data_IF_551478113628
#
_entry.id   IF_551478113628
#
_cell.length_a   1.000
_cell.length_b   1.000
_cell.length_c   1.000
_cell.angle_alpha   90.00
_cell.angle_beta   90.00
_cell.angle_gamma   90.00
#
_symmetry.space_group_name_H-M   'P 1'
#
loop_
_entity.id
_entity.type
_entity.pdbx_description
1 polymer ?
#
# COMPACT_ATOMS: atom_id res chain seq x y z
N UNK A 1 -43.62 -17.77 2.75
CA UNK A 1 -42.22 -18.02 2.07
C UNK A 1 -41.38 -17.62 1.19
N UNK A 2 -40.41 -16.87 1.59
CA UNK A 2 -39.62 -15.90 1.18
C UNK A 2 -39.47 -16.31 -0.23
N UNK A 3 -39.58 -15.43 -1.55
CA UNK A 3 -38.99 -15.62 -2.59
C UNK A 3 -37.37 -15.73 -2.72
N UNK A 4 -37.00 -16.07 -4.11
CA UNK A 4 -35.66 -16.30 -4.12
C UNK A 4 -34.79 -15.20 -3.88
N UNK A 5 -35.45 -14.34 -4.69
CA UNK A 5 -34.87 -12.66 -4.96
C UNK A 5 -35.19 -12.10 -3.54
N UNK A 6 -35.63 -12.17 -2.64
CA UNK A 6 -35.80 -11.58 -1.03
C UNK A 6 -34.95 -12.43 -0.43
N UNK A 7 -34.48 -14.00 -0.75
CA UNK A 7 -33.29 -14.53 0.20
C UNK A 7 -31.94 -14.16 -0.61
N UNK A 8 -32.00 -14.13 -2.15
CA UNK A 8 -30.51 -13.86 -2.14
C UNK A 8 -30.55 -12.33 -1.53
N UNK A 9 -31.18 -11.53 -1.79
CA UNK A 9 -30.69 -10.18 -0.96
C UNK A 9 -30.65 -10.41 0.54
N UNK A 10 -31.49 -10.91 1.14
CA UNK A 10 -31.00 -11.33 3.01
C UNK A 10 -29.49 -11.76 2.86
N UNK A 11 -29.13 -12.93 2.28
CA UNK A 11 -27.92 -13.37 2.21
C UNK A 11 -26.83 -12.56 1.90
N UNK A 12 -27.16 -11.86 0.90
CA UNK A 12 -26.40 -11.15 0.64
C UNK A 12 -25.53 -9.60 1.22
N UNK A 13 -26.68 -9.33 1.81
CA UNK A 13 -26.45 -7.96 2.91
C UNK A 13 -26.41 -8.10 4.05
N UNK A 14 -26.52 -10.09 4.54
CA UNK A 14 -26.13 -10.03 6.59
C UNK A 14 -25.03 -9.65 6.53
N UNK A 15 -24.79 -9.14 7.75
CA UNK A 15 -23.69 -8.86 8.77
C UNK A 15 -22.89 -10.45 8.55
N UNK A 16 -21.98 -10.66 8.95
CA UNK A 16 -21.21 -11.82 8.47
C UNK A 16 -21.27 -12.95 9.70
N UNK A 17 -21.61 -11.88 11.01
CA UNK A 17 -22.07 -13.36 12.36
C UNK A 17 -23.34 -13.49 12.24
N UNK A 18 -24.38 -13.10 11.06
CA UNK A 18 -25.62 -13.93 10.73
C UNK A 18 -25.41 -14.48 9.92
N UNK A 19 -24.80 -14.35 8.86
CA UNK A 19 -24.31 -15.30 7.93
C UNK A 19 -24.71 -16.81 8.02
N UNK A 20 -24.17 -17.52 9.01
CA UNK A 20 -23.95 -18.77 9.33
C UNK A 20 -25.70 -19.23 9.60
N UNK A 21 -26.00 -18.50 10.42
CA UNK A 21 -27.32 -18.85 11.03
C UNK A 21 -28.18 -18.81 9.59
N UNK A 22 -28.26 -17.85 8.50
CA UNK A 22 -28.90 -17.92 7.84
C UNK A 22 -29.21 -18.97 6.82
N UNK A 23 -28.08 -19.58 6.67
CA UNK A 23 -27.06 -20.18 5.58
C UNK A 23 -27.80 -22.36 6.27
N UNK A 24 -27.51 -21.96 8.17
CA UNK A 24 -28.29 -22.98 8.32
C UNK A 24 -30.28 -23.17 8.05
N UNK A 25 -30.67 -21.78 7.99
CA UNK A 25 -32.57 -21.40 7.97
C UNK A 25 -32.76 -21.96 6.26
N UNK A 26 -32.07 -21.81 5.24
CA UNK A 26 -32.09 -21.68 4.33
C UNK A 26 -31.77 -23.08 3.29
N UNK A 27 -30.77 -23.76 4.08
CA UNK A 27 -30.15 -25.23 3.73
C UNK A 27 -31.54 -26.16 3.78
N UNK A 28 -32.86 -25.99 4.93
CA UNK A 28 -34.03 -26.87 4.32
C UNK A 28 -34.64 -26.56 3.13
N UNK A 29 -34.80 -25.50 2.52
CA UNK A 29 -35.23 -25.10 1.29
C UNK A 29 -35.07 -26.11 0.11
N UNK A 30 -36.42 -26.86 -0.48
CA UNK A 30 -35.68 -27.56 -1.70
C UNK A 30 -35.55 -27.13 -2.75
N UNK A 31 -35.90 -25.66 -2.86
CA UNK A 31 -35.66 -24.51 -4.52
C UNK A 31 -34.45 -25.07 -5.11
N UNK A 32 -33.71 -25.56 -5.61
CA UNK A 32 -32.51 -25.34 -6.76
C UNK A 32 -31.51 -24.41 -6.61
N UNK A 33 -32.89 -23.10 -6.59
CA UNK A 33 -32.12 -21.71 -6.47
C UNK A 33 -31.80 -20.84 -4.68
N UNK A 34 -32.77 -21.64 -3.97
CA UNK A 34 -31.80 -21.12 -2.87
C UNK A 34 -30.74 -22.05 -2.55
N UNK A 35 -30.83 -23.16 -2.64
CA UNK A 35 -29.66 -24.29 -2.16
C UNK A 35 -28.55 -23.61 -2.76
N UNK A 36 -28.75 -23.48 -4.15
CA UNK A 36 -27.39 -22.28 -4.89
C UNK A 36 -26.96 -21.12 -4.30
N UNK A 37 -27.98 -20.51 -3.69
CA UNK A 37 -27.31 -19.33 -2.81
C UNK A 37 -26.66 -19.67 -1.53
N UNK A 38 -27.23 -20.55 -0.86
CA UNK A 38 -26.67 -21.11 0.37
C UNK A 38 -25.14 -21.53 0.32
N UNK A 39 -25.19 -22.49 -0.99
CA UNK A 39 -23.41 -22.51 -0.84
C UNK A 39 -22.76 -21.61 -1.48
N UNK A 40 -23.23 -20.67 -2.16
CA UNK A 40 -22.51 -19.13 -2.50
C UNK A 40 -22.04 -18.49 -1.09
N UNK A 41 -23.29 -18.56 -0.44
CA UNK A 41 -22.83 -18.02 0.89
C UNK A 41 -21.84 -18.73 2.28
N UNK A 42 -21.78 -20.16 1.99
CA UNK A 42 -21.14 -20.87 2.63
C UNK A 42 -19.44 -20.90 2.05
N UNK A 43 -19.26 -20.92 0.84
CA UNK A 43 -18.26 -20.20 0.09
C UNK A 43 -17.39 -19.03 0.40
N UNK A 44 -18.30 -18.07 0.86
CA UNK A 44 -18.09 -16.61 1.05
C UNK A 44 -17.30 -16.84 2.57
N UNK A 45 -18.32 -17.79 3.45
CA UNK A 45 -17.59 -17.81 5.07
C UNK A 45 -16.07 -18.92 4.65
N UNK A 46 -16.24 -19.76 3.98
CA UNK A 46 -15.12 -20.33 3.90
C UNK A 46 -13.63 -19.47 3.91
N UNK A 47 -13.77 -18.68 2.44
CA UNK A 47 -13.18 -17.46 1.57
C UNK A 47 -12.80 -16.58 2.83
N UNK A 48 -13.24 -16.03 4.41
CA UNK A 48 -13.09 -15.30 4.74
C UNK A 48 -12.43 -15.42 6.14
N UNK A 49 -12.81 -17.00 6.78
CA UNK A 49 -12.12 -18.04 7.34
C UNK A 49 -10.60 -17.88 6.95
N UNK A 50 -10.51 -18.65 5.74
CA UNK A 50 -9.01 -18.36 5.30
C UNK A 50 -8.04 -16.95 5.05
N UNK A 51 -8.53 -15.75 4.98
CA UNK A 51 -8.49 -14.65 5.18
C UNK A 51 -8.06 -14.45 6.37
N UNK A 52 -9.00 -14.78 7.22
CA UNK A 52 -8.27 -14.55 8.38
C UNK A 52 -6.48 -15.57 9.14
N UNK A 53 -6.80 -16.29 8.28
CA UNK A 53 -6.07 -17.08 9.05
C UNK A 53 -5.01 -16.80 7.87
N UNK A 54 -4.34 -16.43 6.96
CA UNK A 54 -3.63 -15.83 6.31
C UNK A 54 -3.17 -14.65 7.04
N UNK A 55 -4.06 -13.59 7.04
CA UNK A 55 -3.78 -12.69 7.93
C UNK A 55 -3.19 -12.51 9.26
N UNK A 56 -3.35 -13.97 9.98
CA UNK A 56 -2.82 -14.46 11.20
C UNK A 56 -1.29 -14.60 11.24
N UNK A 57 -1.18 -15.41 10.36
CA UNK A 57 -0.17 -15.49 9.69
C UNK A 57 1.12 -14.02 9.63
N UNK A 58 0.63 -13.64 8.89
CA UNK A 58 1.31 -11.82 8.99
C UNK A 58 0.88 -11.43 10.11
N UNK A 59 0.58 -11.60 10.93
CA UNK A 59 0.72 -10.71 12.45
C UNK A 59 1.85 -11.60 13.30
N UNK A 60 2.46 -12.46 12.83
CA UNK A 60 3.57 -13.08 13.59
C UNK A 60 4.50 -12.16 14.16
N UNK A 61 4.96 -11.11 13.37
CA UNK A 61 5.58 -10.09 14.07
C UNK A 61 4.77 -8.69 15.07
N UNK A 62 3.62 -8.67 14.55
CA UNK A 62 3.05 -7.92 15.82
C UNK A 62 3.15 -8.76 17.45
N UNK A 63 2.38 -9.93 17.21
CA UNK A 63 2.54 -10.52 18.30
C UNK A 63 3.53 -10.73 18.92
N UNK A 64 5.17 -11.00 18.12
CA UNK A 64 6.26 -11.24 18.28
C UNK A 64 6.53 -9.84 19.70
N UNK A 65 6.21 -8.57 19.12
CA UNK A 65 6.65 -7.41 19.81
C UNK A 65 5.52 -6.44 20.65
N UNK A 66 4.09 -7.19 20.57
CA UNK A 66 2.98 -6.37 21.01
C UNK A 66 3.29 -5.78 22.15
N UNK A 67 3.82 -6.70 23.14
CA UNK A 67 4.23 -7.04 24.41
C UNK A 67 4.96 -5.42 24.81
N UNK A 68 5.54 -4.91 24.43
CA UNK A 68 6.72 -3.39 24.00
C UNK A 68 5.67 -2.63 23.70
N UNK A 69 4.81 -2.48 23.68
CA UNK A 69 3.65 -1.57 23.31
C UNK A 69 3.56 -1.21 21.82
N UNK A 70 3.31 -0.06 21.43
CA UNK A 70 2.69 0.33 20.03
C UNK A 70 4.29 -0.46 19.00
N UNK A 71 3.55 -0.97 17.94
CA UNK A 71 4.69 -1.52 17.12
C UNK A 71 4.32 -0.79 15.44
N UNK A 72 5.07 0.11 15.32
CA UNK A 72 5.18 0.52 13.77
C UNK A 72 5.32 -0.33 12.84
N UNK A 73 4.65 -0.21 11.69
CA UNK A 73 5.20 -0.66 10.74
C UNK A 73 5.62 0.28 9.16
N UNK A 74 6.41 0.23 8.50
CA UNK A 74 7.61 1.35 7.76
C UNK A 74 7.74 0.47 6.29
N UNK A 75 7.15 1.31 5.60
CA UNK A 75 8.06 0.57 3.78
C UNK A 75 7.89 1.90 2.90
N UNK A 76 8.75 1.83 2.01
CA UNK A 76 9.07 2.99 1.40
C UNK A 76 8.06 2.64 -0.92
N UNK A 77 8.20 3.85 -1.03
CA UNK A 77 7.87 3.53 -2.86
C UNK A 77 8.32 4.54 -3.56
N UNK A 78 9.30 4.37 -4.36
CA UNK A 78 9.48 5.03 -5.23
C UNK A 78 10.85 5.61 -5.39
N UNK A 79 11.52 4.19 -5.20
CA UNK A 79 12.57 4.36 -5.18
C UNK A 79 13.57 4.18 -7.15
N UNK A 80 12.95 3.32 -7.88
CA UNK A 80 13.12 3.21 -9.35
C UNK A 80 12.93 4.15 -10.45
N UNK A 81 11.65 5.19 -10.17
CA UNK A 81 11.36 6.24 -11.14
C UNK A 81 12.12 7.45 -11.30
N UNK A 82 12.37 7.72 -12.74
CA UNK A 82 12.65 8.92 -13.14
C UNK A 82 12.28 10.44 -12.37
N UNK A 83 11.08 10.25 -11.60
CA UNK A 83 10.22 11.10 -11.41
C UNK A 83 9.78 11.15 -10.42
N UNK A 84 9.90 11.95 -9.34
CA UNK A 84 8.77 12.29 -7.67
C UNK A 84 9.27 12.01 -7.60
N UNK A 85 8.92 12.40 -6.16
CA UNK A 85 9.65 11.35 -4.84
C UNK A 85 9.66 10.49 -4.53
N UNK A 86 10.55 9.76 -3.44
CA UNK A 86 10.46 8.85 -2.61
C UNK A 86 9.79 8.98 -1.41
N UNK A 87 8.92 8.01 -1.24
CA UNK A 87 7.79 7.87 -0.03
C UNK A 87 7.68 7.23 0.44
N UNK A 88 7.79 7.59 2.22
CA UNK A 88 7.72 6.12 3.43
C UNK A 88 6.85 6.46 3.55
N UNK A 89 6.08 5.42 4.35
CA UNK A 89 4.93 5.47 4.96
C UNK A 89 5.46 5.04 6.64
N UNK A 90 4.65 5.51 7.87
CA UNK A 90 4.88 4.74 9.15
C UNK A 90 3.55 4.56 9.52
N UNK A 91 3.19 3.32 9.97
CA UNK A 91 2.06 2.99 10.06
C UNK A 91 1.87 2.35 11.56
N UNK A 92 1.25 2.65 12.60
CA UNK A 92 0.53 2.29 13.77
C UNK A 92 -1.13 1.42 14.11
N UNK A 93 -1.17 0.88 14.23
CA UNK A 93 -2.39 -0.84 13.93
C UNK A 93 -2.57 -0.69 15.65
N UNK A 94 -4.13 -0.63 16.15
CA UNK A 94 -4.05 -1.38 17.11
C UNK A 94 -3.64 -2.52 17.10
N UNK A 95 -3.79 -3.42 18.24
CA UNK A 95 -3.03 -4.74 18.56
C UNK A 95 -4.51 -5.53 18.04
N UNK A 96 -5.42 -5.25 17.95
CA UNK A 96 -6.40 -5.83 17.71
C UNK A 96 -7.43 -5.67 15.96
N UNK A 97 -6.62 -4.57 16.06
CA UNK A 97 -7.25 -4.24 14.47
C UNK A 97 -7.82 -5.03 13.04
N UNK A 98 -8.80 -5.93 12.60
CA UNK A 98 -9.12 -6.48 11.55
C UNK A 98 -9.32 -5.11 10.42
N UNK A 99 -8.14 -5.11 9.32
CA UNK A 99 -8.61 -5.16 8.37
C UNK A 99 -8.11 -6.01 7.25
N UNK A 100 -8.71 -6.45 6.65
CA UNK A 100 -9.34 -7.88 5.53
C UNK A 100 -8.29 -7.38 4.20
N UNK A 101 -7.34 -8.47 4.29
CA UNK A 101 -7.12 -8.27 2.51
C UNK A 101 -5.58 -7.39 2.80
N UNK A 102 -4.75 -6.80 3.53
CA UNK A 102 -3.82 -6.56 3.56
C UNK A 102 -3.01 -7.10 3.13
N UNK A 103 -1.87 -6.68 2.38
CA UNK A 103 -1.14 -7.65 1.35
C UNK A 103 -0.04 -6.75 0.90
N UNK A 104 0.81 -6.50 0.42
CA UNK A 104 2.26 -6.02 -0.57
C UNK A 104 1.31 -5.55 -1.17
N UNK A 105 1.30 -4.27 -1.67
CA UNK A 105 0.67 -2.98 -2.51
C UNK A 105 0.60 -3.51 -4.17
N UNK A 106 1.97 -4.15 -4.34
CA UNK A 106 1.79 -4.08 -5.66
C UNK A 106 1.37 -5.38 -6.16
N UNK A 107 0.43 -6.01 -5.15
CA UNK A 107 -0.61 -7.59 -5.64
C UNK A 107 -2.06 -6.77 -5.64
N UNK A 108 -2.07 -5.15 -4.93
CA UNK A 108 -3.36 -5.03 -4.65
C UNK A 108 -3.53 -3.97 -6.18
N UNK A 109 -5.41 -4.59 -6.51
CA UNK A 109 -5.42 -3.98 -7.33
C UNK A 109 -5.50 -1.97 -7.06
N UNK A 110 -5.75 -1.24 -7.90
CA UNK A 110 -5.90 0.33 -7.62
C UNK A 110 -6.70 0.66 -6.67
N UNK A 111 -7.90 0.19 -7.30
CA UNK A 111 -9.45 0.52 -6.71
C UNK A 111 -9.39 -0.18 -4.89
N UNK A 112 -8.22 -1.31 -4.85
CA UNK A 112 -8.29 -1.63 -3.47
C UNK A 112 -7.71 -1.17 -2.57
N UNK A 113 -6.59 -1.11 -3.00
CA UNK A 113 -5.50 -0.11 -2.30
C UNK A 113 -6.01 0.86 -1.84
N UNK A 114 -7.02 1.81 -2.73
CA UNK A 114 -7.59 3.17 -2.45
C UNK A 114 -8.84 2.50 -0.89
N UNK A 115 -9.39 1.91 -1.00
CA UNK A 115 -10.41 1.40 0.18
C UNK A 115 -9.77 0.85 0.85
N UNK A 116 -8.30 0.26 0.85
CA UNK A 116 -7.55 0.15 2.15
C UNK A 116 -6.77 1.13 2.73
N UNK A 117 -6.50 2.02 2.13
CA UNK A 117 -5.86 3.36 2.62
C UNK A 117 -7.26 4.12 3.52
N UNK A 118 -8.51 4.07 3.06
CA UNK A 118 -9.25 4.96 3.71
C UNK A 118 -9.29 4.03 5.36
N UNK A 119 -9.56 2.73 5.09
CA UNK A 119 -9.79 1.95 6.13
C UNK A 119 -8.28 1.56 7.26
N UNK A 120 -7.25 1.86 6.59
CA UNK A 120 -5.97 2.35 7.25
C UNK A 120 -6.18 3.47 8.40
N UNK A 121 -6.49 4.20 7.29
CA UNK A 121 -6.39 5.94 8.18
C UNK A 121 -7.78 6.17 9.18
N UNK A 122 -8.74 5.51 8.70
CA UNK A 122 -9.79 5.50 9.97
C UNK A 122 -9.30 4.93 10.80
N UNK A 123 -8.61 3.55 11.09
CA UNK A 123 -8.31 2.98 12.32
C UNK A 123 -7.32 2.83 12.76
N UNK A 124 -6.03 3.31 12.61
CA UNK A 124 -4.34 3.45 12.64
C UNK A 124 -4.86 4.15 14.11
N UNK A 125 -4.00 3.87 14.75
CA UNK A 125 -3.94 5.02 15.96
C UNK A 125 -3.07 5.89 15.68
N UNK A 126 -1.87 5.31 14.45
CA UNK A 126 -0.74 6.76 13.69
C UNK A 126 -0.79 6.52 12.46
N UNK A 127 -0.95 7.31 11.29
CA UNK A 127 0.29 6.84 10.03
C UNK A 127 0.52 8.21 9.37
N UNK A 128 1.80 8.31 8.92
CA UNK A 128 2.39 9.05 8.65
C UNK A 128 3.05 8.73 7.42
N UNK A 129 3.48 10.09 6.68
CA UNK A 129 3.99 10.05 5.26
C UNK A 129 5.33 11.01 5.45
N UNK A 130 6.75 10.62 4.86
CA UNK A 130 8.11 11.15 5.22
C UNK A 130 8.05 11.17 3.20
N UNK A 131 8.97 12.26 2.83
CA UNK A 131 9.39 12.44 1.56
C UNK A 131 10.62 13.05 1.39
N UNK A 132 11.33 12.70 0.35
CA UNK A 132 12.61 12.95 -0.60
C UNK A 132 12.46 13.51 -1.85
N UNK A 133 12.68 14.64 -1.78
CA UNK A 133 12.51 15.30 -3.11
C UNK A 133 13.44 14.68 -3.86
N UNK A 134 12.89 14.95 -5.70
CA UNK A 134 13.96 14.39 -6.30
C UNK A 134 15.57 14.98 -6.32
N UNK A 135 15.36 16.54 -5.85
CA UNK A 135 16.63 17.10 -5.47
C UNK A 135 17.58 16.76 -4.62
N UNK A 136 16.75 16.27 -3.39
CA UNK A 136 17.76 15.35 -2.23
C UNK A 136 18.33 13.97 -2.66
N UNK A 137 17.38 13.45 -3.80
CA UNK A 137 17.63 12.40 -4.19
C UNK A 137 19.22 11.92 -5.21
N UNK A 138 18.83 13.08 -6.17
CA UNK A 138 20.18 13.62 -6.77
C UNK A 138 21.61 14.27 -5.69
N UNK A 139 21.03 14.81 -4.31
CA UNK A 139 22.46 15.06 -3.89
C UNK A 139 22.76 14.30 -2.99
N UNK A 140 22.12 12.98 -2.36
CA UNK A 140 22.21 12.38 -1.69
C UNK A 140 22.46 10.62 -1.39
N UNK A 141 22.43 10.50 -3.02
CA UNK A 141 21.57 9.08 -3.65
C UNK A 141 20.25 8.49 -3.25
N UNK A 142 19.78 7.77 -3.47
CA UNK A 142 18.35 7.30 -3.36
C UNK A 142 18.36 6.47 -2.16
N UNK A 143 19.39 5.70 -1.64
CA UNK A 143 19.52 4.54 -0.60
C UNK A 143 19.36 5.83 0.82
N UNK A 144 20.18 7.00 0.74
CA UNK A 144 19.99 7.66 1.93
C UNK A 144 18.62 8.77 1.96
N UNK A 145 17.99 9.51 0.84
CA UNK A 145 17.01 9.87 0.30
C UNK A 145 15.65 8.98 0.98
N UNK A 146 15.77 7.52 0.81
CA UNK A 146 14.93 6.70 1.21
C UNK A 146 14.92 6.55 2.91
N UNK A 147 16.02 6.60 3.58
CA UNK A 147 16.42 6.59 4.74
C UNK A 147 15.37 8.22 5.35
N UNK A 148 16.03 8.98 4.77
CA UNK A 148 15.63 10.75 5.64
C UNK A 148 13.81 10.63 5.13
N UNK A 149 13.34 9.76 4.30
CA UNK A 149 11.78 9.90 4.08
C UNK A 149 11.35 9.08 5.43
N UNK A 150 11.99 7.76 5.56
CA UNK A 150 11.54 7.26 6.33
C UNK A 150 11.98 7.85 7.83
N UNK A 151 12.73 8.48 8.34
CA UNK A 151 13.26 9.11 9.43
C UNK A 151 12.07 10.26 9.72
N UNK A 152 11.74 10.76 8.52
CA UNK A 152 10.85 12.00 8.19
C UNK A 152 9.27 11.87 8.74
N UNK A 153 8.69 10.28 8.35
CA UNK A 153 7.85 9.44 8.55
C UNK A 153 7.82 9.53 9.96
N UNK A 154 8.72 8.55 10.40
CA UNK A 154 8.69 8.19 12.24
C UNK A 154 8.20 9.77 12.79
N UNK A 155 9.29 10.90 12.64
CA UNK A 155 9.41 11.72 13.53
C UNK A 155 8.17 12.41 13.51
N UNK A 156 6.75 12.24 12.12
CA UNK A 156 5.69 13.03 12.54
C UNK A 156 4.71 12.32 13.29
N UNK A 157 5.47 11.32 13.21
CA UNK A 157 4.25 10.10 14.64
C UNK A 157 3.81 10.98 15.46
N UNK A 158 2.64 11.85 15.85
CA UNK A 158 1.99 11.80 17.18
C UNK A 158 2.19 10.97 18.14
N UNK A 159 2.28 9.80 17.61
CA UNK A 159 2.51 8.70 19.12
C UNK A 159 3.86 7.92 18.81
N UNK A 160 4.51 7.92 19.99
CA UNK A 160 5.76 7.37 19.66
C UNK A 160 6.00 5.93 19.79
N UNK A 161 6.28 4.84 18.81
CA UNK A 161 6.28 3.21 18.92
C UNK A 161 7.54 2.67 19.66
N UNK A 162 7.19 1.76 20.26
CA UNK A 162 8.39 1.04 20.78
C UNK A 162 9.13 0.46 20.36
N UNK A 163 8.45 -0.13 18.96
CA UNK A 163 9.59 -0.99 18.16
C UNK A 163 9.00 -0.42 16.66
N UNK A 164 9.97 -0.25 15.68
CA UNK A 164 9.90 -0.19 14.36
C UNK A 164 9.97 -1.89 13.49
N UNK A 165 8.89 -2.45 12.90
CA UNK A 165 8.78 -3.28 11.86
C UNK A 165 9.14 -2.68 10.73
N UNK A 166 10.81 -2.88 9.95
CA UNK A 166 10.90 -2.59 8.59
C UNK A 166 11.11 -3.22 7.28
N UNK A 167 10.29 -2.93 6.03
CA UNK A 167 10.52 -3.69 5.07
C UNK A 167 12.41 -3.57 4.85
N UNK A 168 13.18 -4.89 4.59
CA UNK A 168 14.72 -5.36 4.82
C UNK A 168 15.77 -4.54 5.34
N UNK A 169 15.39 -2.68 5.59
CA UNK A 169 16.81 -2.25 6.18
C UNK A 169 16.63 -1.93 7.59
N UNK A 170 17.54 -1.09 8.01
CA UNK A 170 17.58 -0.72 9.56
C UNK A 170 17.84 0.80 9.30
N UNK A 171 16.95 1.25 9.76
CA UNK A 171 17.06 3.20 9.52
C UNK A 171 18.12 3.93 10.18
N UNK A 172 19.15 4.35 9.88
CA UNK A 172 20.20 4.93 10.44
C UNK A 172 19.53 6.22 11.32
N UNK A 173 20.44 6.54 12.36
CA UNK A 173 19.84 7.95 13.05
C UNK A 173 18.60 7.63 14.43
N UNK A 174 17.78 6.30 13.69
CA UNK A 174 16.89 6.19 14.97
C UNK A 174 17.23 5.24 16.00
N UNK A 175 17.05 6.27 17.18
CA UNK A 175 17.55 4.86 17.88
C UNK A 175 16.28 4.07 18.53
N UNK A 176 15.07 4.21 18.11
CA UNK A 176 13.81 3.25 18.52
C UNK A 176 14.75 1.60 18.18
N UNK A 177 14.43 0.36 18.97
CA UNK A 177 14.28 -0.68 18.69
C UNK A 177 13.32 -0.91 17.04
N UNK A 178 14.73 -1.84 16.06
CA UNK A 178 14.36 -1.81 14.88
C UNK A 178 14.32 -3.42 14.40
N UNK A 179 13.41 -4.02 13.56
CA UNK A 179 13.58 -4.96 13.03
C UNK A 179 13.41 -5.48 11.38
N UNK A 180 14.39 -5.27 11.04
CA UNK A 180 14.54 -5.54 9.64
C UNK A 180 14.06 -6.96 9.06
N UNK A 181 12.98 -7.11 8.10
CA UNK A 181 12.19 -7.71 8.41
C UNK A 181 12.24 -8.24 6.14
N UNK A 182 12.67 -9.13 5.85
CA UNK A 182 12.82 -9.66 4.39
C UNK A 182 11.78 -9.90 3.47
N UNK A 183 11.31 -9.31 2.79
CA UNK A 183 9.61 -8.67 2.25
C UNK A 183 8.76 -8.37 3.30
N UNK A 184 8.72 -7.72 3.82
CA UNK A 184 7.98 -7.36 5.47
C UNK A 184 6.67 -6.81 4.74
N UNK A 185 6.07 -6.11 3.85
CA UNK A 185 4.65 -6.29 2.81
C UNK A 185 3.90 -7.30 2.97
N UNK A 186 4.36 -8.44 3.08
CA UNK A 186 3.99 -9.83 2.56
C UNK A 186 3.95 -11.01 4.37
N UNK A 187 4.67 -10.20 4.86
CA UNK A 187 4.72 -10.90 6.42
C UNK A 187 4.89 -10.03 7.52
N UNK A 188 4.12 -8.94 7.51
CA UNK A 188 3.94 -7.98 8.46
C UNK A 188 2.63 -6.76 8.01
N UNK A 189 1.47 -7.25 8.84
CA UNK A 189 -0.16 -6.18 8.65
C UNK A 189 0.59 -4.62 8.68
N UNK A 190 2.03 -4.39 9.66
CA UNK A 190 1.74 -2.93 10.13
C UNK A 190 2.53 -2.72 8.88
N UNK A 191 3.56 -3.19 8.20
CA UNK A 191 4.34 -2.93 7.03
C UNK A 191 3.56 -2.83 5.96
N UNK A 192 2.53 -3.75 5.39
CA UNK A 192 1.57 -4.04 4.38
C UNK A 192 0.76 -2.66 4.72
N UNK A 193 0.02 -2.17 5.44
CA UNK A 193 -0.30 -0.71 5.88
C UNK A 193 0.64 0.35 5.60
N UNK A 194 1.60 -0.04 5.83
CA UNK A 194 2.76 1.50 6.00
C UNK A 194 2.75 1.33 3.97
N UNK A 195 3.42 0.11 3.49
CA UNK A 195 3.37 0.00 1.81
C UNK A 195 2.14 0.75 1.28
N UNK A 196 0.89 0.30 1.83
CA UNK A 196 -0.25 0.61 1.39
C UNK A 196 -0.56 2.46 1.16
N UNK A 197 0.04 3.07 2.58
CA UNK A 197 -0.47 4.79 2.85
C UNK A 197 0.43 5.39 1.89
N UNK A 198 1.90 4.56 1.53
CA UNK A 198 3.09 5.04 0.97
C UNK A 198 2.70 5.39 -0.42
N UNK A 199 2.37 3.48 -1.06
CA UNK A 199 1.69 3.85 -2.31
C UNK A 199 1.12 4.86 -2.70
N UNK A 200 -0.28 4.33 -2.43
CA UNK A 200 -1.73 5.68 -2.40
C UNK A 200 -1.30 7.15 -2.73
N UNK A 201 -0.83 7.24 -1.27
CA UNK A 201 -0.47 9.03 -1.56
C UNK A 201 0.56 9.45 -2.49
N UNK A 202 1.66 8.82 -2.97
CA UNK A 202 2.81 8.68 -3.96
C UNK A 202 1.95 8.61 -5.39
N UNK A 203 1.14 7.65 -5.45
CA UNK A 203 0.07 7.71 -6.61
C UNK A 203 -0.66 8.93 -6.83
N UNK A 204 -1.18 9.22 -5.67
CA UNK A 204 -1.85 10.31 -5.95
C UNK A 204 -1.17 12.04 -6.64
N UNK A 205 -0.28 11.90 -5.75
CA UNK A 205 0.65 13.17 -6.16
C UNK A 205 1.12 13.04 -7.63
N UNK A 206 1.46 11.77 -8.22
CA UNK A 206 2.17 11.48 -9.18
C UNK A 206 1.05 12.06 -10.64
N UNK A 207 -0.56 11.94 -10.11
CA UNK A 207 -1.75 11.57 -10.73
C UNK A 207 -1.65 13.45 -10.54
N UNK A 208 -1.45 14.73 -9.70
CA UNK A 208 -1.30 15.69 -9.66
C UNK A 208 -0.36 16.42 -10.45
N UNK A 209 1.15 15.87 -10.84
CA UNK A 209 1.91 16.15 -11.54
C UNK A 209 1.60 15.95 -12.83
N UNK A 210 0.55 15.35 -13.16
CA UNK A 210 0.51 14.96 -14.29
C UNK A 210 -0.64 16.13 -15.22
N UNK A 211 -1.66 16.41 -14.45
CA UNK A 211 -2.60 17.33 -14.63
C UNK A 211 -1.27 19.24 -15.15
N UNK A 212 -0.60 19.39 -14.38
CA UNK A 212 0.44 20.37 -14.35
C UNK A 212 1.23 20.64 -15.66
N UNK A 213 1.72 18.53 -15.97
CA UNK A 213 2.72 18.30 -16.92
C UNK A 213 2.62 17.03 -17.64
N UNK A 214 1.20 17.30 -18.45
CA UNK A 214 0.08 15.71 -19.40
C UNK A 214 1.51 15.31 -20.46
N UNK A 215 2.55 16.25 -20.77
CA UNK A 215 2.97 15.35 -21.78
C UNK A 215 4.10 14.21 -20.99
N UNK A 216 4.31 13.93 -20.18
CA UNK A 216 4.87 12.88 -19.48
C UNK A 216 4.08 11.82 -19.35
N UNK A 217 2.88 12.19 -18.99
CA UNK A 217 1.73 10.83 -18.73
C UNK A 217 1.57 9.96 -17.35
N UNK A 218 2.44 10.95 -16.47
CA UNK A 218 2.66 10.51 -14.80
C UNK A 218 1.60 9.81 -14.34
N UNK A 219 0.62 10.20 -14.86
CA UNK A 219 -0.89 9.49 -14.20
C UNK A 219 -1.00 8.06 -14.52
N UNK A 220 0.09 7.54 -15.48
CA UNK A 220 -0.45 5.97 -16.06
C UNK A 220 0.95 5.36 -15.32
N UNK A 221 1.89 6.34 -15.97
CA UNK A 221 3.40 5.57 -15.71
C UNK A 221 3.87 5.88 -13.94
N UNK A 222 3.28 6.40 -13.09
CA UNK A 222 3.97 7.08 -12.11
C UNK A 222 5.19 7.53 -12.11
N UNK A 223 5.79 8.03 -12.98
CA UNK A 223 7.35 8.74 -13.22
C UNK A 223 8.39 7.52 -13.45
N UNK A 224 7.54 6.15 -13.76
CA UNK A 224 8.84 4.93 -14.11
C UNK A 224 9.05 5.48 -15.56
N UNK A 225 10.40 4.81 -15.89
CA UNK A 225 11.45 4.97 -17.40
C UNK A 225 10.08 4.16 -18.48
N UNK A 226 9.19 4.25 -18.60
CA UNK A 226 8.47 3.35 -19.52
C UNK A 226 8.98 4.47 -21.29
N UNK A 227 8.89 3.95 -22.15
CA UNK A 227 8.72 4.10 -23.17
C UNK A 227 8.70 5.46 -23.79
N UNK A 228 7.36 5.59 -23.44
CA UNK A 228 6.32 7.00 -24.20
C UNK A 228 6.75 8.07 -22.48
N UNK A 229 7.25 7.81 -21.21
CA UNK A 229 7.67 8.51 -20.59
C UNK A 229 9.02 9.00 -21.16
N UNK A 230 10.02 8.20 -22.11
CA UNK A 230 11.38 8.11 -22.43
C UNK A 230 11.58 9.19 -23.33
N UNK A 231 10.63 9.17 -24.12
CA UNK A 231 9.97 10.07 -26.29
C UNK A 231 9.62 11.31 -24.99
N UNK A 232 8.60 11.57 -23.67
CA UNK A 232 8.42 12.67 -23.53
C UNK A 232 9.68 13.52 -22.81
N UNK A 233 10.21 12.49 -22.13
CA UNK A 233 11.53 13.24 -21.65
C UNK A 233 12.49 14.01 -23.04
N UNK A 234 12.73 13.21 -24.08
CA UNK A 234 13.81 13.76 -25.36
C UNK A 234 12.74 14.82 -25.92
N UNK A 235 11.82 14.94 -26.02
CA UNK A 235 11.45 15.83 -26.77
C UNK A 235 10.66 17.24 -26.17
N UNK A 236 10.84 16.96 -24.57
CA UNK A 236 10.08 18.54 -23.59
C UNK A 236 10.97 18.32 -23.20
N UNK A 237 12.05 17.69 -23.10
CA UNK A 237 13.19 18.04 -21.29
C UNK A 237 12.76 17.12 -20.42
N UNK A 238 14.10 17.61 -19.85
CA UNK A 238 13.68 17.01 -18.02
C UNK A 238 13.17 18.37 -17.21
N UNK A 239 12.31 17.85 -16.24
CA UNK A 239 11.49 18.93 -15.70
C UNK A 239 12.17 19.24 -13.90
N UNK A 240 11.78 19.72 -13.31
CA UNK A 240 11.72 19.70 -11.54
C UNK A 240 12.13 18.39 -11.03
N UNK A 241 10.89 18.29 -11.23
CA UNK A 241 10.28 16.59 -10.42
C UNK A 241 11.26 15.90 -11.11
N UNK A 242 11.94 15.64 -11.87
CA UNK A 242 13.33 14.51 -12.50
C UNK A 242 13.94 14.45 -11.77
N UNK A 243 14.84 13.30 -11.39
CA UNK A 243 16.20 12.85 -10.82
C UNK A 243 16.89 12.84 -11.86
N UNK A 244 17.70 13.67 -11.96
CA UNK A 244 18.90 13.70 -12.99
C UNK A 244 20.02 12.94 -13.17
N UNK A 245 20.41 12.27 -11.92
CA UNK A 245 20.95 11.12 -12.02
C UNK A 245 20.44 9.50 -12.91
N UNK A 246 19.25 9.90 -12.54
CA UNK A 246 18.54 8.83 -13.46
C UNK A 246 18.61 8.53 -14.38
N UNK A 247 18.56 10.03 -14.84
CA UNK A 247 17.65 10.61 -16.66
C UNK A 247 19.19 10.71 -17.29
N UNK A 248 20.44 10.98 -17.06
CA UNK A 248 21.76 11.47 -17.84
C UNK A 248 21.94 10.90 -19.22
N UNK A 249 21.49 9.14 -19.29
CA UNK A 249 21.81 8.65 -20.27
C UNK A 249 20.90 8.54 -21.30
N UNK A 250 19.52 9.91 -20.73
CA UNK A 250 18.41 10.16 -21.41
C UNK A 250 18.81 11.28 -22.07
N UNK A 251 19.44 12.10 -21.66
CA UNK A 251 19.99 13.61 -22.08
C UNK A 251 21.22 13.68 -23.06
N UNK A 252 21.79 12.76 -22.26
CA UNK A 252 23.29 12.62 -23.32
C UNK A 252 22.67 11.89 -24.57
N UNK A 253 22.12 10.53 -24.81
CA UNK A 253 21.40 10.52 -26.00
C UNK A 253 20.49 11.71 -27.00
N UNK A 254 19.87 12.46 -26.42
CA UNK A 254 19.36 13.76 -26.92
C UNK A 254 20.56 14.89 -27.27
N UNK A 255 21.53 14.77 -26.60
CA UNK A 255 22.34 16.02 -27.02
C UNK A 255 23.15 15.56 -28.21
N UNK A 256 23.45 14.07 -28.35
CA UNK A 256 24.15 13.75 -29.63
C UNK A 256 23.16 12.88 -30.57
N UNK A 257 22.04 13.25 -30.56
CA UNK A 257 21.31 12.82 -31.40
C UNK A 257 20.82 13.94 -32.61
N UNK A 258 21.35 15.24 -32.62
CA UNK A 258 21.13 16.92 -32.61
C UNK A 258 19.23 16.90 -32.56
N UNK A 259 18.90 16.21 -31.97
CA UNK A 259 17.47 16.59 -31.62
C UNK A 259 17.48 17.83 -30.67
N UNK A 260 16.64 19.06 -31.64
CA UNK A 260 16.88 20.53 -30.56
C UNK A 260 16.02 19.90 -29.22
#
# INVERSE_FOLDING_TARGET
MKSIQQIREELKRAPEADLPALCRIYREDPRKGVQGLVLQAEKRLEKLEEERARLEVMRKFEHEYEHLGYVCGIDEVGRGPFAGPVVAGAVILPKDCEILYLNDSKQLSEKKREELYEEIMEKAIAAEVGYASPARIDEINILQATYEAMREAVGKLLVTPQILLNDAVTIPGITLPQVPIIKGDAKSVSIAAASIVAKVTRDRLMKEYDKIMPQYGFASNKGYGSREHIEAIRKYGATPIHRKTFIHNVLEQKEAAGEP
#
